data_IF_449079511097
#
_entry.id   IF_449079511097
#
_cell.length_a   1.000
_cell.length_b   1.000
_cell.length_c   1.000
_cell.angle_alpha   90.00
_cell.angle_beta   90.00
_cell.angle_gamma   90.00
#
_symmetry.space_group_name_H-M   'P 1'
#
loop_
_entity.id
_entity.type
_entity.pdbx_description
1 polymer ?
#
# COMPACT_ATOMS: atom_id res chain seq x y z
N UNK A 1 -24.69 9.78 8.13
CA UNK A 1 -23.60 9.66 7.17
C UNK A 1 -23.16 8.17 7.11
N UNK A 2 -22.95 7.51 6.31
CA UNK A 2 -22.39 6.10 6.27
C UNK A 2 -21.98 5.33 4.86
N UNK A 3 -20.60 4.97 5.28
CA UNK A 3 -20.13 4.87 3.67
C UNK A 3 -20.23 3.43 3.86
N UNK A 4 -20.68 2.76 2.80
CA UNK A 4 -20.86 1.32 2.49
C UNK A 4 -19.90 0.40 1.65
N UNK A 5 -18.96 -0.14 2.13
CA UNK A 5 -18.40 -0.91 0.76
C UNK A 5 -18.82 -2.45 0.26
N UNK A 6 -19.31 -2.33 -1.26
CA UNK A 6 -20.08 -3.37 -1.67
C UNK A 6 -19.40 -4.01 -2.32
N UNK A 7 -18.42 -5.29 -1.19
CA UNK A 7 -17.88 -6.63 -1.86
C UNK A 7 -17.98 -7.39 -1.54
N UNK A 8 -17.58 -8.72 -1.61
CA UNK A 8 -17.61 -9.81 -1.31
C UNK A 8 -16.45 -10.68 -1.46
N UNK A 9 -16.23 -11.70 -0.62
CA UNK A 9 -14.94 -12.69 -1.81
C UNK A 9 -15.37 -13.40 -2.82
N UNK A 10 -16.36 -13.91 -3.49
CA UNK A 10 -16.32 -13.76 -4.67
C UNK A 10 -16.38 -12.76 -5.82
N UNK A 11 -16.98 -11.49 -5.43
CA UNK A 11 -16.49 -10.88 -6.26
C UNK A 11 -14.84 -9.91 -5.66
N UNK A 12 -14.21 -10.44 -4.88
CA UNK A 12 -13.14 -10.20 -5.07
C UNK A 12 -11.99 -11.18 -5.78
N UNK A 13 -12.57 -12.43 -6.08
CA UNK A 13 -11.55 -13.47 -7.11
C UNK A 13 -12.24 -13.49 -8.31
N UNK A 14 -13.26 -12.80 -8.62
CA UNK A 14 -13.54 -12.27 -10.48
C UNK A 14 -12.69 -11.68 -10.47
N UNK A 15 -12.42 -10.40 -9.56
CA UNK A 15 -12.04 -8.91 -10.06
C UNK A 15 -10.91 -8.95 -11.25
N UNK A 16 -10.49 -7.92 -12.18
CA UNK A 16 -9.92 -7.49 -12.77
C UNK A 16 -8.57 -7.46 -12.30
N UNK A 17 -7.24 -7.78 -12.48
CA UNK A 17 -5.84 -7.35 -11.78
C UNK A 17 -5.34 -6.02 -12.25
N UNK A 18 -5.15 -5.10 -11.75
CA UNK A 18 -4.61 -3.61 -12.33
C UNK A 18 -3.49 -3.57 -12.36
N UNK A 19 -3.05 -2.93 -12.98
CA UNK A 19 -1.88 -2.17 -12.97
C UNK A 19 -1.50 -0.73 -12.65
N UNK A 20 -1.34 -0.60 -11.35
CA UNK A 20 -1.27 0.64 -10.91
C UNK A 20 0.49 1.36 -10.45
N UNK A 21 0.20 2.60 -10.73
CA UNK A 21 1.36 3.53 -11.18
C UNK A 21 1.75 4.59 -9.71
N UNK A 22 1.89 4.54 -8.82
CA UNK A 22 1.72 5.96 -7.83
C UNK A 22 3.25 6.81 -7.88
N UNK A 23 2.55 8.06 -8.90
CA UNK A 23 3.35 8.96 -9.34
C UNK A 23 3.74 9.83 -8.75
N UNK A 24 4.85 10.35 -8.16
CA UNK A 24 5.39 12.16 -7.48
C UNK A 24 5.22 13.05 -8.19
N UNK A 25 3.77 12.93 -8.55
CA UNK A 25 3.33 14.57 -9.23
C UNK A 25 1.67 14.55 -9.24
N UNK A 26 1.35 15.43 -9.07
CA UNK A 26 -0.10 16.04 -8.60
C UNK A 26 -0.62 15.94 -10.40
N UNK A 27 -1.50 15.21 -10.49
CA UNK A 27 -2.45 15.37 -11.48
C UNK A 27 -3.78 15.75 -11.35
N UNK A 28 -4.14 17.12 -12.17
CA UNK A 28 -5.63 17.67 -11.76
C UNK A 28 -6.90 16.90 -12.09
N UNK A 29 -6.41 16.01 -13.66
CA UNK A 29 -7.86 15.27 -14.58
C UNK A 29 -8.14 14.17 -13.80
N UNK A 30 -9.28 13.87 -13.47
CA UNK A 30 -9.93 12.50 -13.10
C UNK A 30 -10.16 11.46 -13.75
N UNK A 31 -9.74 11.67 -15.15
CA UNK A 31 -10.41 10.74 -16.74
C UNK A 31 -9.37 9.78 -17.02
N UNK A 32 -10.05 8.86 -17.97
CA UNK A 32 -9.41 7.86 -18.61
C UNK A 32 -8.32 8.66 -19.26
N UNK A 33 -6.98 7.94 -19.12
CA UNK A 33 -5.40 8.06 -19.72
C UNK A 33 -5.07 6.52 -20.72
N UNK A 34 -4.25 6.92 -21.53
CA UNK A 34 -3.95 6.11 -22.23
C UNK A 34 -3.01 5.78 -21.91
N UNK A 35 -2.59 5.24 -20.82
CA UNK A 35 -1.28 5.09 -19.53
C UNK A 35 -0.33 3.67 -20.59
N UNK A 36 -1.35 3.02 -21.11
CA UNK A 36 -0.47 1.44 -21.72
C UNK A 36 0.49 2.20 -23.16
N UNK A 37 -0.22 3.02 -23.77
CA UNK A 37 0.75 3.42 -25.16
C UNK A 37 1.58 4.13 -24.74
N UNK A 38 1.21 5.13 -23.65
CA UNK A 38 2.47 6.79 -23.32
C UNK A 38 3.55 6.20 -22.14
N UNK A 39 2.97 5.39 -21.30
CA UNK A 39 3.76 5.18 -20.18
C UNK A 39 4.38 3.37 -20.10
N UNK A 40 3.34 2.41 -20.46
CA UNK A 40 3.92 1.41 -19.96
C UNK A 40 4.95 1.01 -21.25
N UNK A 41 4.41 1.12 -22.18
CA UNK A 41 5.48 1.05 -23.54
C UNK A 41 6.59 1.72 -23.34
N UNK A 42 7.48 2.19 -22.77
CA UNK A 42 8.25 2.90 -22.12
C UNK A 42 8.84 2.82 -20.70
N UNK A 43 8.62 1.53 -20.36
CA UNK A 43 8.88 1.45 -18.99
C UNK A 43 10.17 0.14 -19.42
N UNK A 44 11.13 0.58 -18.61
CA UNK A 44 12.44 -0.48 -18.82
C UNK A 44 12.87 -0.48 -17.28
N UNK A 45 13.33 -1.56 -17.40
CA UNK A 45 13.92 -2.30 -15.97
C UNK A 45 15.33 -2.02 -15.88
N UNK A 46 15.75 -1.25 -15.10
CA UNK A 46 17.05 -0.72 -14.37
C UNK A 46 17.70 -1.58 -12.94
N UNK A 47 18.27 -2.95 -13.91
CA UNK A 47 18.75 -3.98 -12.90
C UNK A 47 19.88 -3.08 -12.12
N UNK A 48 21.06 -1.89 -12.52
CA UNK A 48 21.99 -1.74 -12.34
C UNK A 48 21.65 -0.63 -10.71
N UNK A 49 19.92 -0.46 -10.38
CA UNK A 49 19.90 0.38 -9.73
C UNK A 49 19.04 -0.08 -8.23
N UNK A 50 18.99 -1.80 -8.13
CA UNK A 50 18.53 -2.71 -7.70
C UNK A 50 17.41 -4.02 -8.38
N UNK A 51 16.60 -4.24 -7.37
CA UNK A 51 15.55 -5.62 -8.21
C UNK A 51 14.81 -5.23 -7.97
N UNK A 52 13.99 -5.41 -9.20
CA UNK A 52 12.61 -4.44 -9.37
C UNK A 52 12.62 -2.72 -9.81
N UNK A 53 13.65 -2.44 -9.96
CA UNK A 53 13.38 -1.11 -10.00
C UNK A 53 12.84 -0.92 -11.92
N UNK A 54 12.38 0.24 -12.11
CA UNK A 54 12.25 0.49 -13.35
C UNK A 54 12.23 2.08 -13.61
N UNK A 55 12.86 1.94 -14.86
CA UNK A 55 12.61 3.49 -15.58
C UNK A 55 11.65 4.09 -16.41
N UNK A 56 11.35 5.15 -16.27
CA UNK A 56 10.59 5.94 -17.13
C UNK A 56 10.79 7.74 -17.43
N UNK A 57 9.88 8.07 -17.98
CA UNK A 57 10.00 9.86 -17.92
C UNK A 57 8.29 10.25 -17.93
N UNK A 58 8.16 11.10 -17.19
CA UNK A 58 6.76 11.56 -16.79
C UNK A 58 7.03 13.54 -17.62
N UNK A 59 6.36 13.74 -18.75
CA UNK A 59 6.21 14.95 -19.48
C UNK A 59 7.87 15.64 -18.94
N UNK A 60 8.63 14.60 -19.44
CA UNK A 60 9.99 14.80 -19.74
C UNK A 60 11.03 14.47 -18.96
N UNK A 61 10.49 14.88 -17.53
CA UNK A 61 11.10 14.62 -15.81
C UNK A 61 11.64 12.77 -16.01
N UNK A 62 12.92 12.61 -15.63
CA UNK A 62 13.08 11.26 -15.64
C UNK A 62 12.42 10.77 -14.31
N UNK A 63 11.95 9.01 -14.19
CA UNK A 63 11.51 8.95 -13.10
C UNK A 63 12.47 7.30 -12.77
N UNK A 64 12.28 7.36 -11.85
CA UNK A 64 13.26 5.84 -11.40
C UNK A 64 12.29 5.07 -10.10
N UNK A 65 11.55 4.55 -10.38
CA UNK A 65 10.20 3.47 -9.55
C UNK A 65 11.08 1.80 -9.36
N UNK A 66 10.22 1.39 -8.23
CA UNK A 66 10.16 0.51 -7.62
C UNK A 66 8.88 -0.61 -8.09
N UNK A 67 8.90 -1.83 -8.37
CA UNK A 67 7.92 -2.89 -7.99
C UNK A 67 8.13 -3.11 -6.33
N UNK A 68 6.72 -2.74 -5.85
CA UNK A 68 6.58 -3.13 -4.66
C UNK A 68 5.25 -4.13 -4.34
N UNK A 69 5.51 -5.61 -3.96
CA UNK A 69 4.19 -6.07 -3.55
C UNK A 69 3.44 -5.90 -1.92
N UNK A 70 2.33 -6.01 -2.35
CA UNK A 70 1.21 -5.60 -1.37
C UNK A 70 1.79 -6.69 -0.09
N UNK A 71 1.77 -5.85 1.10
CA UNK A 71 2.31 -6.59 2.40
C UNK A 71 1.53 -8.29 2.49
N UNK A 72 3.04 -9.39 3.10
CA UNK A 72 1.80 -10.82 3.11
C UNK A 72 0.67 -10.44 3.59
N UNK A 73 -0.23 -11.84 3.27
CA UNK A 73 -1.82 -11.90 3.62
C UNK A 73 -2.81 -10.65 3.69
N UNK A 74 -1.98 -9.41 2.56
CA UNK A 74 -2.89 -8.61 2.51
C UNK A 74 -3.67 -8.39 0.96
N UNK A 75 -4.22 -8.01 0.16
CA UNK A 75 -4.69 -7.64 -0.74
C UNK A 75 -4.74 -6.32 -1.52
N UNK A 76 -4.54 -5.86 -2.65
CA UNK A 76 -4.74 -4.35 -2.78
C UNK A 76 -6.09 -4.52 -3.62
N UNK A 77 -6.98 -3.46 -3.24
CA UNK A 77 -8.54 -3.37 -3.83
C UNK A 77 -8.49 -1.53 -4.48
N UNK A 78 -9.05 -1.71 -5.36
CA UNK A 78 -9.47 -0.24 -6.09
C UNK A 78 -11.09 -0.24 -5.62
N UNK A 79 -11.67 0.77 -5.07
CA UNK A 79 -13.16 1.09 -4.57
C UNK A 79 -13.27 2.50 -5.30
N UNK A 80 -14.56 2.26 -6.42
CA UNK A 80 -14.86 3.69 -6.95
C UNK A 80 -16.42 3.82 -6.58
N UNK A 81 -16.86 5.30 -6.32
CA UNK A 81 -17.87 5.73 -5.85
C UNK A 81 -19.18 5.76 -7.17
N UNK A 82 -20.20 5.26 -7.32
CA UNK A 82 -20.72 4.39 -8.69
C UNK A 82 -21.74 5.92 -8.80
N UNK A 83 -21.99 6.89 -7.73
CA UNK A 83 -22.78 8.29 -7.90
C UNK A 83 -22.41 9.25 -7.41
N UNK A 84 -22.25 10.71 -8.40
CA UNK A 84 -21.82 11.38 -7.21
C UNK A 84 -22.98 12.07 -6.42
N UNK A 85 -22.30 12.12 -4.99
CA UNK A 85 -23.43 12.41 -3.63
C UNK A 85 -24.00 13.80 -4.20
N UNK A 86 -26.20 13.64 -3.75
CA UNK A 86 -26.33 14.83 -4.22
C UNK A 86 -26.29 16.22 -3.26
N UNK A 87 -25.87 15.49 -2.38
CA UNK A 87 -25.38 16.37 -1.08
C UNK A 87 -24.62 15.74 -0.12
N UNK A 88 -23.83 16.99 0.77
CA UNK A 88 -23.25 16.08 1.83
C UNK A 88 -23.63 14.85 2.55
N UNK A 89 -24.91 15.01 2.83
CA UNK A 89 -25.97 14.09 3.92
C UNK A 89 -26.17 12.65 3.01
N UNK A 90 -26.10 12.62 2.10
CA UNK A 90 -25.75 11.21 0.80
C UNK A 90 -25.32 9.73 1.72
N UNK A 91 -25.91 8.78 1.71
CA UNK A 91 -25.26 7.79 2.48
C UNK A 91 -24.21 7.36 1.12
N UNK A 92 -23.06 7.13 1.83
CA UNK A 92 -21.75 6.51 -0.06
C UNK A 92 -22.19 5.34 -0.24
N UNK A 93 -21.71 5.22 -1.33
CA UNK A 93 -21.55 3.24 -1.89
C UNK A 93 -20.40 3.30 -2.89
N UNK A 94 -19.03 2.56 -2.31
CA UNK A 94 -18.52 2.45 -3.24
C UNK A 94 -18.48 0.87 -3.33
N UNK A 95 -17.88 0.58 -5.11
CA UNK A 95 -17.97 -0.66 -5.21
C UNK A 95 -16.60 -1.17 -5.93
N UNK A 96 -16.28 -2.24 -5.86
CA UNK A 96 -14.82 -2.72 -6.41
C UNK A 96 -15.05 -2.91 -7.54
N UNK A 97 -13.86 -2.17 -8.40
CA UNK A 97 -13.67 -2.19 -9.80
C UNK A 97 -12.00 -2.54 -10.05
N UNK A 98 -11.35 -3.06 -9.49
CA UNK A 98 -10.15 -4.11 -9.49
C UNK A 98 -9.64 -4.34 -8.30
N UNK A 99 -8.61 -5.42 -8.04
CA UNK A 99 -7.81 -5.70 -7.55
C UNK A 99 -5.79 -5.66 -7.77
N UNK A 100 -4.94 -5.49 -7.14
CA UNK A 100 -3.84 -5.55 -7.22
C UNK A 100 -2.78 -6.43 -6.54
N UNK A 101 -1.96 -7.04 -6.50
CA UNK A 101 -1.04 -7.46 -5.60
C UNK A 101 0.59 -6.83 -5.81
N UNK A 102 0.64 -6.40 -6.50
CA UNK A 102 1.86 -5.13 -6.86
C UNK A 102 1.56 -3.92 -7.51
N UNK A 103 2.09 -2.83 -7.04
CA UNK A 103 1.54 -1.33 -7.81
C UNK A 103 3.60 -0.75 -7.83
N UNK A 104 3.84 -0.32 -8.84
CA UNK A 104 4.84 0.53 -9.14
C UNK A 104 5.06 2.33 -8.32
N UNK A 105 6.15 2.28 -7.64
CA UNK A 105 5.62 3.53 -7.03
C UNK A 105 6.80 4.14 -7.61
N UNK A 106 7.06 5.77 -7.74
CA UNK A 106 7.93 6.17 -8.69
C UNK A 106 8.86 7.20 -7.70
N UNK A 107 9.68 7.83 -7.93
CA UNK A 107 10.60 8.87 -7.29
C UNK A 107 11.15 9.84 -8.57
N UNK A 108 11.32 10.98 -8.40
CA UNK A 108 11.87 11.89 -9.29
C UNK A 108 13.14 12.22 -9.46
N UNK A 109 14.27 11.50 -9.88
CA UNK A 109 15.77 11.83 -10.33
C UNK A 109 16.74 11.00 -9.39
N UNK A 110 15.73 9.75 -8.62
CA UNK A 110 16.22 9.44 -7.70
C UNK A 110 15.84 8.13 -7.12
N UNK A 111 16.73 7.12 -7.50
CA UNK A 111 16.68 5.53 -6.80
C UNK A 111 16.35 5.40 -5.66
N UNK A 112 14.93 4.41 -5.56
CA UNK A 112 14.32 3.98 -5.02
C UNK A 112 15.05 3.78 -3.85
N UNK A 113 14.34 4.02 -1.97
CA UNK A 113 15.36 3.75 -1.61
C UNK A 113 14.59 3.07 0.27
N UNK A 114 15.03 2.39 1.02
CA UNK A 114 14.58 2.17 2.45
C UNK A 114 13.66 3.15 2.58
N UNK A 115 14.11 4.24 2.78
CA UNK A 115 13.38 6.03 3.62
C UNK A 115 12.30 6.51 3.01
N UNK A 116 11.65 5.80 1.63
CA UNK A 116 11.02 6.47 0.65
C UNK A 116 9.60 6.36 2.15
N UNK A 117 8.39 7.12 1.34
CA UNK A 117 7.36 7.03 2.61
C UNK A 117 6.36 6.01 1.96
N UNK A 118 6.03 5.89 0.68
CA UNK A 118 5.57 4.50 0.55
C UNK A 118 5.66 3.02 1.03
N UNK A 119 7.56 3.12 0.96
CA UNK A 119 8.08 1.77 1.26
C UNK A 119 7.81 1.70 2.99
N UNK A 120 7.85 2.61 3.70
CA UNK A 120 8.01 2.62 5.35
C UNK A 120 6.17 2.86 5.38
N UNK A 121 5.34 3.39 4.42
CA UNK A 121 3.57 3.20 4.94
C UNK A 121 3.52 1.79 4.94
N UNK A 122 3.88 0.90 3.96
CA UNK A 122 3.80 -0.78 3.94
C UNK A 122 4.24 -1.55 5.02
N UNK A 123 5.36 -1.20 5.29
CA UNK A 123 5.89 -1.74 6.60
C UNK A 123 5.77 -1.36 8.18
N UNK A 124 4.37 -0.61 8.09
CA UNK A 124 3.44 0.04 9.20
C UNK A 124 2.24 -1.00 9.50
N UNK A 125 2.28 -1.71 8.57
CA UNK A 125 1.04 -3.30 8.10
C UNK A 125 1.84 -4.45 9.20
N UNK A 126 3.02 -4.62 9.33
CA UNK A 126 4.00 -5.37 10.22
C UNK A 126 4.02 -5.12 11.68
N UNK A 127 4.11 -3.64 11.58
CA UNK A 127 4.09 -3.45 13.30
C UNK A 127 2.97 -3.52 13.92
N UNK A 128 1.61 -2.38 12.64
CA UNK A 128 0.30 -3.09 13.30
C UNK A 128 -0.04 -4.18 14.00
N UNK A 129 0.47 -5.03 13.12
CA UNK A 129 -0.33 -6.53 13.55
C UNK A 129 0.80 -7.45 14.88
N UNK A 130 2.03 -6.71 14.91
CA UNK A 130 2.25 -7.06 16.29
C UNK A 130 1.92 -6.03 17.48
N UNK A 131 1.66 -5.08 17.21
CA UNK A 131 1.33 -4.36 18.15
C UNK A 131 -0.38 -4.56 18.86
N UNK A 132 -0.36 -5.35 18.20
CA UNK A 132 -2.70 -5.26 17.85
C UNK A 132 -2.69 -7.17 18.54
N UNK A 133 -1.29 -7.81 18.70
CA UNK A 133 -1.75 -9.06 18.92
C UNK A 133 -2.18 -9.38 20.47
N UNK A 134 -3.16 -10.06 20.64
CA UNK A 134 -3.70 -9.97 22.17
C UNK A 134 -2.36 -10.78 22.79
N UNK A 135 -2.57 -10.35 24.59
CA UNK A 135 -1.07 -10.48 25.23
C UNK A 135 -2.29 -11.90 26.00
N UNK A 136 -2.12 -12.71 26.31
CA UNK A 136 -1.97 -13.65 26.80
C UNK A 136 -1.88 -14.00 28.51
N UNK A 137 -2.79 -14.44 29.09
CA UNK A 137 -2.95 -14.60 30.78
C UNK A 137 -1.24 -15.22 31.08
N UNK A 138 -0.78 -16.02 30.17
CA UNK A 138 0.39 -16.75 30.21
C UNK A 138 1.52 -15.99 30.13
N UNK A 139 1.51 -15.44 29.12
CA UNK A 139 2.59 -13.99 29.21
C UNK A 139 2.39 -13.25 29.71
N UNK A 140 1.57 -12.17 30.63
CA UNK A 140 1.63 -11.30 31.53
C UNK A 140 2.58 -12.36 32.72
N UNK A 141 2.18 -13.59 33.26
CA UNK A 141 2.38 -14.53 34.28
C UNK A 141 4.09 -14.35 33.81
N UNK A 142 4.37 -14.94 32.73
CA UNK A 142 5.51 -14.86 32.57
C UNK A 142 6.73 -13.55 32.95
N UNK A 143 6.29 -12.57 32.25
CA UNK A 143 6.42 -10.84 32.35
C UNK A 143 6.65 -10.81 33.55
N UNK A 144 5.49 -10.96 34.45
CA UNK A 144 5.64 -10.17 36.44
C UNK A 144 6.77 -11.31 36.87
N UNK A 145 7.07 -12.58 36.02
CA UNK A 145 7.97 -13.26 37.24
C UNK A 145 9.26 -12.80 36.55
N UNK A 146 9.17 -12.10 35.32
CA UNK A 146 11.00 -11.92 34.73
C UNK A 146 11.28 -10.33 35.66
N UNK A 147 10.24 -9.67 35.87
CA UNK A 147 10.63 -8.03 35.76
C UNK A 147 10.49 -8.57 37.78
N UNK A 148 9.88 -9.36 38.41
CA UNK A 148 10.27 -10.02 39.80
C UNK A 148 11.88 -10.26 40.32
N UNK A 149 11.87 -11.17 39.22
CA UNK A 149 13.86 -11.83 39.29
C UNK A 149 14.44 -10.78 38.40
N UNK A 150 14.41 -9.75 37.69
CA UNK A 150 15.12 -8.56 37.53
C UNK A 150 15.74 -7.58 38.89
N UNK A 151 14.61 -7.48 39.69
CA UNK A 151 14.49 -6.58 40.77
C UNK A 151 15.24 -6.87 41.87
N UNK A 152 15.59 -8.37 41.61
CA UNK A 152 15.85 -8.79 42.70
C UNK A 152 17.78 -8.74 42.65
N UNK A 153 18.14 -8.63 41.49
CA UNK A 153 19.11 -8.86 40.82
C UNK A 153 19.98 -7.21 41.24
N UNK A 154 18.81 -6.35 40.91
CA UNK A 154 19.31 -5.35 41.15
C UNK A 154 19.07 -4.60 42.37
N UNK A 155 18.81 -5.24 43.01
CA UNK A 155 19.07 -5.29 44.60
C UNK A 155 20.22 -5.70 45.49
N UNK A 156 20.93 -6.67 45.21
CA UNK A 156 21.92 -7.75 45.58
C UNK A 156 23.56 -7.01 45.06
#
# INVERSE_FOLDING_TARGET
MSITLDFNGKNLAKSKTLNLHFLPAKVNGDGNANVETYFNNYTHEAPEYGSGVVTNALRGYPLVGNRMQVPEGYKGIVLQETEKPLSESTDRQLRLTGVFDEFTYWNYDKVPSNGDPYRQALLMADVAQALSEPISEEDLETEIKRNRESKKENSS
#
